data_IF_896643792107
#
_entry.id   IF_896643792107
#
_cell.length_a   1.000
_cell.length_b   1.000
_cell.length_c   1.000
_cell.angle_alpha   90.00
_cell.angle_beta   90.00
_cell.angle_gamma   90.00
#
_symmetry.space_group_name_H-M   'P 1'
#
loop_
_entity.id
_entity.type
_entity.pdbx_description
1 polymer ?
#
# COMPACT_ATOMS: atom_id res chain seq x y z
N UNK A 1 -13.75 3.15 4.03
CA UNK A 1 -13.82 2.77 2.16
C UNK A 1 -12.58 2.14 1.22
N UNK A 2 -12.67 1.99 -0.08
CA UNK A 2 -11.65 1.73 -0.81
C UNK A 2 -11.04 2.89 -1.69
N UNK A 3 -10.55 3.00 -1.59
CA UNK A 3 -9.61 4.19 -2.96
C UNK A 3 -10.28 3.61 -4.40
N UNK A 4 -10.91 4.31 -5.10
CA UNK A 4 -11.33 3.70 -6.96
C UNK A 4 -9.79 4.35 -7.74
N UNK A 5 -9.56 5.49 -6.86
CA UNK A 5 -8.24 5.98 -8.00
C UNK A 5 -7.26 4.63 -7.64
N UNK A 6 -6.58 4.36 -6.72
CA UNK A 6 -5.68 3.28 -6.03
C UNK A 6 -6.46 1.68 -7.08
N UNK A 7 -7.43 1.43 -6.81
CA UNK A 7 -7.89 0.34 -7.88
C UNK A 7 -7.51 0.29 -9.44
N UNK A 8 -8.07 1.38 -9.49
CA UNK A 8 -7.63 1.63 -10.92
C UNK A 8 -6.54 1.72 -11.53
N UNK A 9 -5.98 2.41 -10.60
CA UNK A 9 -3.90 2.69 -10.71
C UNK A 9 -3.47 1.21 -10.64
N UNK A 10 -3.76 0.49 -9.86
CA UNK A 10 -3.05 -0.97 -10.12
C UNK A 10 -3.71 -1.72 -11.16
N UNK A 11 -5.04 -1.75 -11.69
CA UNK A 11 -4.97 -2.63 -12.48
C UNK A 11 -4.31 -1.90 -13.75
N UNK A 12 -4.38 -0.61 -14.43
CA UNK A 12 -3.30 -0.83 -15.25
C UNK A 12 -2.01 -0.24 -15.02
N UNK A 13 -1.38 -0.72 -14.07
CA UNK A 13 -0.12 -1.20 -13.73
C UNK A 13 -0.09 -2.45 -13.51
N UNK A 14 -1.37 -3.62 -13.88
CA UNK A 14 -0.78 -4.84 -14.09
C UNK A 14 -1.65 -5.06 -15.76
N UNK A 15 -1.69 -3.64 -16.13
CA UNK A 15 -2.10 -4.00 -17.77
C UNK A 15 -3.43 -4.92 -18.22
N UNK A 16 -4.39 -4.42 -16.98
CA UNK A 16 -5.53 -5.87 -17.33
C UNK A 16 -6.81 -4.34 -17.59
N UNK A 17 -7.68 -4.86 -18.49
CA UNK A 17 -8.99 -3.95 -18.45
C UNK A 17 -9.89 -3.91 -17.46
N UNK A 18 -10.91 -4.12 -17.21
CA UNK A 18 -11.61 -4.23 -15.95
C UNK A 18 -12.75 -5.14 -16.15
N UNK A 19 -12.55 -6.10 -17.70
CA UNK A 19 -13.13 -6.76 -17.39
C UNK A 19 -12.11 -8.20 -17.21
N UNK A 20 -10.58 -7.89 -17.29
CA UNK A 20 -10.25 -8.85 -16.90
C UNK A 20 -9.63 -9.16 -15.56
N UNK A 21 -9.73 -8.50 -15.05
CA UNK A 21 -9.59 -8.02 -13.47
C UNK A 21 -11.07 -8.51 -12.47
N UNK A 22 -12.10 -8.58 -13.57
CA UNK A 22 -13.34 -8.93 -12.84
C UNK A 22 -13.34 -10.21 -12.99
N UNK A 23 -13.17 -11.10 -14.22
CA UNK A 23 -12.92 -12.43 -14.37
C UNK A 23 -11.91 -12.93 -13.48
N UNK A 24 -10.24 -12.33 -13.22
CA UNK A 24 -9.87 -12.73 -12.25
C UNK A 24 -10.23 -12.55 -11.13
N UNK A 25 -10.94 -11.78 -10.66
CA UNK A 25 -11.37 -11.76 -9.28
C UNK A 25 -13.10 -12.50 -8.92
N UNK A 26 -13.38 -13.05 -10.31
CA UNK A 26 -14.79 -13.82 -9.73
C UNK A 26 -15.99 -12.60 -10.19
N UNK A 27 -15.54 -11.36 -9.92
CA UNK A 27 -16.68 -10.59 -9.97
C UNK A 27 -17.06 -10.34 -11.75
N UNK A 28 -18.25 -9.40 -11.74
CA UNK A 28 -18.55 -8.79 -12.90
C UNK A 28 -17.97 -7.38 -13.34
N UNK A 29 -18.00 -6.81 -14.59
CA UNK A 29 -17.44 -6.08 -15.21
C UNK A 29 -17.70 -4.69 -14.62
N UNK A 30 -19.03 -4.48 -14.58
CA UNK A 30 -20.14 -3.41 -13.67
C UNK A 30 -19.62 -3.61 -12.69
N UNK A 31 -19.13 -4.42 -11.37
CA UNK A 31 -18.65 -4.46 -9.61
C UNK A 31 -17.62 -3.44 -10.19
N UNK A 32 -16.43 -3.78 -10.94
CA UNK A 32 -14.96 -3.63 -11.06
C UNK A 32 -14.85 -1.62 -11.33
N UNK A 33 -16.05 -1.41 -12.51
CA UNK A 33 -16.20 -0.41 -12.91
C UNK A 33 -16.81 0.46 -11.97
N UNK A 34 -17.73 0.03 -11.01
CA UNK A 34 -18.42 0.94 -9.60
C UNK A 34 -17.72 1.17 -8.56
N UNK A 35 -16.51 0.06 -8.42
CA UNK A 35 -15.77 0.29 -7.43
C UNK A 35 -14.92 1.43 -7.84
N UNK A 36 -14.13 1.59 -9.12
CA UNK A 36 -13.39 2.66 -9.84
C UNK A 36 -13.54 3.76 -9.57
N UNK A 37 -15.15 3.54 -9.70
CA UNK A 37 -15.41 5.44 -10.07
C UNK A 37 -16.18 6.01 -8.52
N UNK A 38 -15.93 4.68 -7.00
CA UNK A 38 -16.25 5.33 -6.35
C UNK A 38 -18.04 5.14 -5.87
N UNK A 39 -18.81 4.46 -7.32
CA UNK A 39 -20.27 4.39 -6.66
C UNK A 39 -20.55 3.49 -5.91
N UNK A 40 -19.56 2.02 -5.28
CA UNK A 40 -19.95 1.16 -4.44
C UNK A 40 -18.50 1.00 -3.73
N UNK A 41 -18.78 0.03 -2.47
CA UNK A 41 -17.08 -0.70 -1.72
C UNK A 41 -17.79 -1.68 -2.01
N UNK A 42 -16.57 -2.60 -2.19
CA UNK A 42 -16.60 -3.98 -2.07
C UNK A 42 -16.48 -4.46 -0.49
N UNK A 43 -17.12 -5.44 -0.43
CA UNK A 43 -17.18 -6.04 0.84
C UNK A 43 -15.55 -7.32 1.62
N UNK A 44 -15.61 -7.21 2.75
CA UNK A 44 -14.02 -7.83 2.68
C UNK A 44 -14.05 -9.06 1.78
N UNK A 45 -14.77 -9.68 1.77
CA UNK A 45 -14.46 -11.12 1.10
C UNK A 45 -13.69 -10.65 -1.17
N UNK A 46 -14.89 -9.74 -1.21
CA UNK A 46 -14.82 -9.38 -2.56
C UNK A 46 -13.63 -7.99 -2.35
N UNK A 47 -13.15 -7.43 -1.97
CA UNK A 47 -11.86 -6.80 -1.69
C UNK A 47 -10.77 -7.87 -1.52
N UNK A 48 -10.79 -8.76 -0.91
CA UNK A 48 -9.96 -9.65 -0.73
C UNK A 48 -9.54 -10.10 -2.17
N UNK A 49 -10.67 -10.80 -3.03
CA UNK A 49 -9.95 -11.52 -3.87
C UNK A 49 -9.88 -10.49 -5.21
N UNK A 50 -10.38 -9.27 -5.12
CA UNK A 50 -9.78 -8.14 -6.18
C UNK A 50 -8.02 -7.93 -5.87
N UNK A 51 -7.69 -7.71 -4.40
CA UNK A 51 -6.66 -8.09 -3.95
C UNK A 51 -5.50 -8.61 -4.32
N UNK A 52 -6.14 -10.17 -4.37
CA UNK A 52 -5.32 -10.77 -4.95
C UNK A 52 -5.05 -11.19 -6.21
N UNK A 53 -6.11 -11.16 -7.20
CA UNK A 53 -6.18 -10.41 -8.61
C UNK A 53 -4.62 -9.56 -9.06
N UNK A 54 -4.90 -8.45 -8.62
CA UNK A 54 -4.02 -7.83 -8.45
C UNK A 54 -2.82 -7.92 -7.48
N UNK A 55 -2.50 -8.76 -7.35
CA UNK A 55 -0.83 -8.78 -6.39
C UNK A 55 -0.77 -7.88 -5.25
N UNK A 56 -1.69 -7.26 -4.59
CA UNK A 56 -1.21 -6.48 -3.87
C UNK A 56 -1.68 -7.10 -2.08
N UNK A 57 -1.86 -6.38 -1.21
CA UNK A 57 -2.45 -6.23 -0.12
C UNK A 57 -3.74 -6.26 -0.11
N UNK A 58 -4.75 -5.74 0.62
CA UNK A 58 -6.22 -5.06 0.59
C UNK A 58 -5.76 -3.87 0.82
N UNK A 59 -5.31 -3.76 2.03
CA UNK A 59 -4.66 -2.31 2.57
C UNK A 59 -4.06 -1.13 1.37
N UNK A 60 -3.40 -1.61 0.52
CA UNK A 60 -3.21 -1.00 -0.78
C UNK A 60 -4.18 -0.22 -1.07
N UNK A 61 -5.38 -0.75 -0.98
CA UNK A 61 -6.65 -0.29 -1.81
C UNK A 61 -7.16 0.48 -1.35
N UNK A 62 -6.67 0.63 0.91
CA UNK A 62 -7.80 1.38 1.12
C UNK A 62 -7.88 3.08 1.14
N UNK A 63 -8.91 3.61 1.33
CA UNK A 63 -8.82 5.11 1.18
C UNK A 63 -8.02 5.94 2.68
N UNK A 64 -7.13 6.92 2.59
CA UNK A 64 -6.74 7.19 3.68
C UNK A 64 -6.74 8.53 3.62
N UNK A 65 -7.67 9.08 2.40
CA UNK A 65 -8.13 10.56 2.23
C UNK A 65 -9.49 11.22 3.38
N UNK A 66 -9.16 12.36 3.69
CA UNK A 66 -7.82 12.86 4.37
C UNK A 66 -7.54 12.50 5.71
N UNK A 67 -6.57 12.15 6.10
CA UNK A 67 -5.99 11.86 7.34
C UNK A 67 -5.89 13.29 7.79
N UNK A 68 -5.71 14.63 8.61
CA UNK A 68 -5.27 15.14 8.76
C UNK A 68 -3.99 15.07 9.80
N UNK A 69 -3.18 16.06 9.94
CA UNK A 69 -1.86 15.48 10.93
C UNK A 69 -2.23 15.50 12.42
N UNK A 70 -3.00 15.74 12.74
CA UNK A 70 -3.68 15.21 14.25
C UNK A 70 -4.07 13.98 14.12
N UNK A 71 -4.86 13.60 13.40
CA UNK A 71 -5.38 12.34 13.62
C UNK A 71 -3.98 11.31 12.90
N UNK A 72 -2.77 11.91 12.03
CA UNK A 72 -2.13 11.08 12.13
C UNK A 72 -1.01 11.05 13.40
N UNK A 73 -1.24 12.09 14.08
CA UNK A 73 -0.47 11.94 15.24
C UNK A 73 -0.90 11.26 16.47
N UNK A 74 -2.05 11.37 16.49
CA UNK A 74 -2.99 10.05 17.52
C UNK A 74 -2.65 8.74 17.19
N UNK A 75 -3.10 8.65 15.56
CA UNK A 75 -2.40 6.71 15.21
C UNK A 75 -0.91 6.94 15.67
N UNK A 76 0.01 8.09 15.56
CA UNK A 76 1.15 7.93 16.26
C UNK A 76 1.05 7.42 17.48
N UNK A 77 0.90 7.92 18.57
CA UNK A 77 0.70 7.90 19.98
C UNK A 77 -0.33 6.66 20.73
N UNK A 78 -1.08 6.27 19.27
CA UNK A 78 -1.52 5.06 19.45
C UNK A 78 -0.65 4.16 19.57
N UNK A 79 0.05 3.65 18.91
CA UNK A 79 1.22 2.85 18.27
C UNK A 79 2.80 3.19 18.56
N UNK A 80 2.63 4.08 19.57
CA UNK A 80 3.80 4.35 20.42
C UNK A 80 5.02 3.55 21.25
N UNK A 81 3.72 2.26 22.13
CA UNK A 81 4.49 1.52 22.52
C UNK A 81 4.55 0.23 21.67
N UNK A 82 4.09 0.06 21.20
CA UNK A 82 3.94 -1.30 20.04
C UNK A 82 5.09 -1.40 19.26
N UNK A 83 5.28 -0.12 18.34
CA UNK A 83 6.47 0.29 17.61
C UNK A 83 7.54 1.05 17.92
N UNK A 84 7.64 1.15 19.59
CA UNK A 84 8.47 1.78 20.10
C UNK A 84 8.67 3.10 19.39
N UNK A 85 8.23 3.54 18.62
CA UNK A 85 8.39 4.91 17.96
C UNK A 85 8.60 5.85 19.05
N UNK A 86 9.47 6.91 18.77
CA UNK A 86 10.06 7.78 19.74
C UNK A 86 10.59 9.29 19.18
N UNK A 87 10.46 10.54 18.86
CA UNK A 87 10.56 11.37 18.75
C UNK A 87 12.50 11.64 18.44
N UNK A 88 13.32 12.12 17.36
CA UNK A 88 14.35 12.24 16.97
C UNK A 88 14.81 13.84 17.09
N UNK A 89 15.54 14.52 17.49
CA UNK A 89 15.09 15.94 17.55
C UNK A 89 17.00 15.92 17.90
N UNK A 90 17.70 16.37 16.71
CA UNK A 90 19.50 16.20 16.58
C UNK A 90 19.44 17.74 15.41
N UNK A 91 19.86 18.53 16.27
CA UNK A 91 20.32 20.07 15.78
C UNK A 91 19.34 20.72 14.32
N UNK A 92 19.24 19.87 13.17
CA UNK A 92 18.34 20.55 12.31
C UNK A 92 17.88 19.21 11.78
N UNK A 93 17.53 18.35 12.28
CA UNK A 93 17.28 16.71 11.82
C UNK A 93 16.02 16.43 13.04
N UNK A 94 14.49 16.51 12.67
CA UNK A 94 13.76 16.15 13.18
C UNK A 94 13.58 15.04 12.55
N UNK A 95 12.95 13.56 13.42
CA UNK A 95 12.55 12.47 12.82
C UNK A 95 11.93 11.71 13.58
N UNK A 96 11.39 10.09 13.36
CA UNK A 96 11.05 9.46 14.36
C UNK A 96 12.04 8.52 14.05
N UNK A 97 11.92 7.63 15.13
CA UNK A 97 12.74 6.36 14.94
C UNK A 97 12.14 5.45 15.68
N UNK A 98 12.29 4.13 15.12
CA UNK A 98 11.38 3.16 15.20
C UNK A 98 12.55 1.61 15.44
N UNK A 99 11.94 1.12 16.65
CA UNK A 99 12.80 -0.08 17.21
C UNK A 99 12.04 -1.64 17.09
N UNK A 100 10.86 -1.49 16.02
CA UNK A 100 10.58 -2.28 15.51
C UNK A 100 11.15 -3.04 14.36
N UNK A 101 11.42 -4.41 14.34
CA UNK A 101 12.24 -4.94 13.28
C UNK A 101 11.83 -4.95 11.81
N UNK A 102 10.35 -5.29 12.09
CA UNK A 102 10.06 -5.04 10.26
C UNK A 102 9.55 -3.62 9.65
N UNK A 103 9.10 -2.72 10.71
CA UNK A 103 9.26 -1.26 10.26
C UNK A 103 10.52 -1.16 9.81
N UNK A 104 11.66 -1.31 10.36
CA UNK A 104 13.00 -0.99 10.00
C UNK A 104 13.64 -1.55 8.84
N UNK A 105 13.34 -2.79 8.87
CA UNK A 105 13.37 -3.34 7.33
C UNK A 105 12.95 -2.33 6.11
N UNK A 106 11.50 -2.53 6.25
CA UNK A 106 10.35 -1.85 5.96
C UNK A 106 11.34 -0.15 5.30
N UNK A 107 11.62 0.75 6.34
CA UNK A 107 12.71 2.04 6.29
C UNK A 107 13.62 1.62 5.05
N UNK A 108 14.23 0.59 5.43
CA UNK A 108 15.15 0.06 4.65
C UNK A 108 15.63 0.36 3.50
N UNK A 109 14.13 -1.09 3.04
CA UNK A 109 13.53 -0.97 1.66
C UNK A 109 13.21 0.36 0.47
N UNK A 110 12.59 0.82 1.48
CA UNK A 110 11.82 2.13 1.13
C UNK A 110 13.03 3.35 0.43
N UNK A 111 14.18 3.10 1.60
CA UNK A 111 15.14 4.21 1.24
C UNK A 111 16.03 3.65 -0.09
N UNK A 112 16.26 2.50 -0.60
CA UNK A 112 16.96 1.49 -1.45
C UNK A 112 16.06 2.07 -2.44
N UNK A 113 14.50 2.31 -2.78
CA UNK A 113 13.52 2.23 -3.76
C UNK A 113 13.88 3.73 -3.98
N UNK A 114 13.50 4.44 -3.41
CA UNK A 114 13.62 6.08 -3.29
C UNK A 114 15.22 6.45 -3.84
N UNK A 115 16.32 5.85 -3.54
CA UNK A 115 17.62 6.24 -4.49
C UNK A 115 17.22 5.86 -5.27
N UNK A 116 16.80 4.58 -5.85
CA UNK A 116 16.74 3.86 -7.45
C UNK A 116 16.21 4.68 -7.84
N UNK A 117 14.73 4.74 -7.64
CA UNK A 117 14.54 6.27 -8.42
C UNK A 117 14.64 7.48 -8.53
N UNK A 118 15.40 8.44 -7.68
CA UNK A 118 15.99 9.54 -7.83
C UNK A 118 17.33 9.56 -8.56
N UNK A 119 17.90 8.31 -8.87
CA UNK A 119 18.52 8.20 -9.38
C UNK A 119 18.42 7.77 -11.04
N UNK A 120 17.22 7.83 -11.32
CA UNK A 120 16.83 7.32 -12.57
C UNK A 120 16.76 5.38 -13.04
N UNK A 121 17.37 4.71 -11.40
CA UNK A 121 17.45 2.86 -12.22
C UNK A 121 15.97 2.58 -12.13
N UNK A 122 14.64 3.23 -11.66
CA UNK A 122 13.44 2.53 -12.26
C UNK A 122 12.92 4.01 -12.17
N UNK A 123 11.42 3.50 -13.32
CA UNK A 123 10.45 4.82 -13.50
C UNK A 123 9.88 5.21 -12.54
N UNK A 124 8.99 5.83 -12.20
CA UNK A 124 7.84 6.11 -11.70
C UNK A 124 6.88 5.23 -11.64
N UNK A 125 6.49 4.78 -12.76
CA UNK A 125 5.74 3.71 -13.02
C UNK A 125 6.10 2.58 -12.10
N UNK A 126 7.34 2.34 -12.36
CA UNK A 126 8.12 0.70 -11.14
C UNK A 126 7.84 1.53 -9.70
N UNK A 127 8.11 2.50 -9.35
CA UNK A 127 7.97 2.83 -8.02
C UNK A 127 6.81 2.73 -7.55
N UNK A 128 5.99 3.53 -8.32
CA UNK A 128 4.42 3.90 -7.10
C UNK A 128 4.02 1.74 -7.93
N UNK A 129 4.44 1.05 -8.46
CA UNK A 129 4.05 -0.13 -8.87
C UNK A 129 4.24 -1.61 -6.99
N UNK A 130 5.73 -0.43 -7.11
CA UNK A 130 6.29 -1.10 -5.63
C UNK A 130 5.55 -0.48 -4.58
N UNK A 131 5.08 0.34 -4.33
CA UNK A 131 4.29 1.20 -3.20
C UNK A 131 3.03 0.47 -3.18
N UNK A 132 2.32 0.24 -4.49
CA UNK A 132 1.22 -0.26 -4.24
C UNK A 132 1.02 -1.43 -4.39
N UNK A 133 1.90 -2.46 -4.14
CA UNK A 133 1.76 -4.36 -4.18
C UNK A 133 2.92 -4.27 -2.76
N UNK A 134 3.06 -3.36 -1.88
CA UNK A 134 3.62 -3.70 -0.77
C UNK A 134 3.11 -4.49 0.20
N UNK A 135 2.67 -5.54 1.31
CA UNK A 135 4.50 -6.07 1.18
C UNK A 135 4.52 -7.33 -0.02
N UNK A 136 3.90 -7.40 -0.89
CA UNK A 136 3.70 -8.94 -2.01
C UNK A 136 4.79 -8.57 -2.93
N UNK A 137 5.73 -7.60 -3.09
CA UNK A 137 6.50 -7.08 -4.41
C UNK A 137 7.70 -6.83 -3.05
N UNK A 138 8.15 -6.82 -1.78
CA UNK A 138 8.83 -6.79 -0.76
C UNK A 138 9.65 -7.51 -0.62
N UNK A 139 11.15 -7.41 -0.51
CA UNK A 139 12.65 -8.15 -0.71
C UNK A 139 12.48 -8.97 0.98
N UNK A 140 12.20 -7.66 2.05
CA UNK A 140 12.58 -8.24 3.50
C UNK A 140 10.68 -9.17 3.97
N UNK A 141 9.90 -9.58 3.44
CA UNK A 141 8.91 -9.36 3.88
C UNK A 141 8.19 -10.90 3.16
N UNK A 142 9.63 -11.93 3.29
CA UNK A 142 9.00 -13.43 2.97
C UNK A 142 7.53 -13.93 4.03
N UNK A 143 6.64 -13.69 3.77
CA UNK A 143 5.49 -14.56 4.06
C UNK A 143 5.87 -15.95 4.56
N UNK A 144 6.40 -15.98 6.18
CA UNK A 144 6.61 -17.73 6.26
C UNK A 144 4.89 -18.04 6.12
N UNK A 145 4.78 -18.97 5.33
CA UNK A 145 3.48 -19.75 4.78
C UNK A 145 3.38 -20.76 5.96
N UNK A 146 3.13 -20.13 6.85
CA UNK A 146 2.60 -21.18 8.49
C UNK A 146 2.20 -22.45 7.56
N UNK A 147 2.50 -23.48 7.43
CA UNK A 147 1.68 -24.89 7.75
C UNK A 147 0.77 -25.25 8.48
#
# INVERSE_FOLDING_TARGET
MISGEKLRKLRLLRKLTQKELAYMSGLTDSAIRNYELGYRSPDKEQLKKIAEALQCDASALVDHTPISIFEFMQVVFDYEKDFKIRPLVEDSTLGLIFHDENFNNFIKEWNEMRKKHYNGEISDEEFDDWKLSYPKKSKSFKIKRGK
#
